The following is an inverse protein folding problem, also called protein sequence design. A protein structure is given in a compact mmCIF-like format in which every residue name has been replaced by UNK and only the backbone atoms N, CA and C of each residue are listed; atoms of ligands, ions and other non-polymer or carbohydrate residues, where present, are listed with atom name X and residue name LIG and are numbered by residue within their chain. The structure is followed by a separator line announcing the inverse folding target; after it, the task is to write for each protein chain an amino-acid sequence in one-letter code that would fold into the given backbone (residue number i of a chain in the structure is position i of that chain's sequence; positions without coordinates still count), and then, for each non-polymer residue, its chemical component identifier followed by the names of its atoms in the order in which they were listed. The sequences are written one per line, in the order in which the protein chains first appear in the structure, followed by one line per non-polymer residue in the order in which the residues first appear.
data_IF_360866338348
#
_entry.id   IF_360866338348
#
_cell.length_a   1.000
_cell.length_b   1.000
_cell.length_c   1.000
_cell.angle_alpha   90.00
_cell.angle_beta   90.00
_cell.angle_gamma   90.00
#
_symmetry.space_group_name_H-M   'P 1'
#
loop_
_entity.id
_entity.type
_entity.pdbx_description
1 polymer ?
#
# COMPACT_ATOMS: atom_id res chain seq x y z
N UNK A 1 4.26 -19.87 11.79
CA UNK A 1 2.58 -18.71 11.35
C UNK A 1 3.66 -17.35 10.87
N UNK A 2 3.07 -16.40 10.43
CA UNK A 2 3.65 -15.18 9.98
C UNK A 2 3.29 -14.32 11.15
N UNK A 3 2.19 -14.72 12.18
CA UNK A 3 2.40 -13.50 13.18
C UNK A 3 3.19 -14.73 14.33
N UNK A 4 3.41 -13.41 14.91
CA UNK A 4 4.57 -13.03 15.74
C UNK A 4 4.75 -11.84 16.35
N UNK A 5 5.72 -12.13 17.15
CA UNK A 5 7.11 -10.47 17.94
C UNK A 5 7.29 -9.63 16.59
N UNK A 6 7.56 -10.10 15.37
CA UNK A 6 7.99 -9.16 14.24
C UNK A 6 6.81 -8.78 13.52
N UNK A 7 5.56 -9.49 13.32
CA UNK A 7 4.40 -9.29 12.72
C UNK A 7 3.16 -9.44 13.63
N UNK A 8 2.61 -8.60 13.66
CA UNK A 8 1.17 -8.68 14.57
C UNK A 8 0.29 -8.17 13.65
N UNK A 9 0.22 -7.69 12.50
CA UNK A 9 -0.94 -7.48 11.43
C UNK A 9 -0.75 -8.14 10.09
N UNK A 10 -2.09 -8.91 10.08
CA UNK A 10 -2.08 -9.79 9.02
C UNK A 10 -3.69 -10.03 8.28
N UNK A 11 -4.00 -10.31 7.33
CA UNK A 11 -5.43 -10.89 6.43
C UNK A 11 -5.73 -12.40 7.41
N UNK A 12 -6.35 -12.41 8.06
CA UNK A 12 -6.83 -14.53 8.91
C UNK A 12 -7.67 -14.44 8.27
N UNK A 13 -8.85 -13.96 7.69
CA UNK A 13 -9.82 -14.51 6.75
C UNK A 13 -9.96 -13.78 5.35
N UNK A 14 -9.53 -14.41 4.07
CA UNK A 14 -9.65 -13.48 3.21
C UNK A 14 -10.72 -14.43 2.23
N UNK A 15 -12.08 -14.32 2.36
CA UNK A 15 -13.44 -14.26 1.52
C UNK A 15 -13.40 -15.65 1.59
N UNK A 16 -13.86 -15.68 0.03
CA UNK A 16 -14.20 -16.95 -0.71
C UNK A 16 -12.58 -18.43 -0.82
N UNK A 17 -11.58 -17.80 -0.45
CA UNK A 17 -10.30 -18.27 -0.54
C UNK A 17 -10.28 -19.26 1.35
N UNK A 18 -10.84 -18.80 1.61
CA UNK A 18 -10.94 -19.31 3.40
C UNK A 18 -12.77 -20.03 3.69
N UNK A 19 -13.59 -20.24 2.74
CA UNK A 19 -14.36 -20.78 2.61
C UNK A 19 -15.87 -20.06 3.54
N UNK A 20 -15.41 -18.27 3.42
CA UNK A 20 -16.37 -17.26 3.53
C UNK A 20 -16.54 -16.37 3.04
N UNK A 21 -17.34 -16.52 1.53
CA UNK A 21 -17.39 -15.51 0.65
C UNK A 21 -18.12 -14.04 1.29
N UNK A 22 -17.41 -13.40 1.01
CA UNK A 22 -17.55 -12.00 1.22
C UNK A 22 -17.45 -11.03 2.60
N UNK A 23 -16.55 -12.56 3.61
CA UNK A 23 -15.98 -11.94 4.90
C UNK A 23 -14.42 -11.64 4.82
N UNK A 24 -14.23 -10.61 4.73
CA UNK A 24 -12.31 -10.78 5.72
C UNK A 24 -12.13 -10.19 7.01
N UNK A 25 -11.08 -10.95 7.72
CA UNK A 25 -11.04 -10.76 8.89
C UNK A 25 -9.46 -10.05 9.12
N UNK A 26 -8.95 -9.55 9.33
CA UNK A 26 -7.77 -8.61 9.95
C UNK A 26 -6.93 -8.63 10.97
N UNK A 27 -6.13 -8.88 11.50
CA UNK A 27 -5.86 -8.62 12.87
C UNK A 27 -4.39 -7.35 12.56
N UNK A 28 -4.41 -6.15 13.65
CA UNK A 28 -3.60 -5.33 14.02
C UNK A 28 -3.20 -5.46 15.53
N UNK A 29 -1.85 -5.73 15.87
CA UNK A 29 -1.74 -5.60 16.95
C UNK A 29 -2.34 -6.34 18.42
N UNK A 30 -3.50 -6.84 18.12
CA UNK A 30 -4.34 -8.30 18.42
C UNK A 30 -6.00 -7.85 18.20
N UNK A 31 -5.73 -6.64 17.76
CA UNK A 31 -7.50 -5.49 17.13
C UNK A 31 -7.78 -5.97 16.03
N UNK A 32 -9.28 -6.81 15.94
CA UNK A 32 -9.87 -7.10 14.85
C UNK A 32 -10.68 -6.00 14.25
N UNK A 33 -10.39 -6.39 12.70
CA UNK A 33 -11.21 -5.76 11.80
C UNK A 33 -11.75 -6.25 10.87
N UNK A 34 -12.93 -6.76 11.09
CA UNK A 34 -13.97 -7.26 10.31
C UNK A 34 -14.27 -6.52 9.18
N UNK A 35 -14.31 -7.56 7.94
CA UNK A 35 -14.85 -6.62 7.12
C UNK A 35 -15.87 -7.27 6.09
N UNK A 36 -17.15 -6.88 5.33
CA UNK A 36 -17.84 -7.78 5.32
C UNK A 36 -18.15 -6.68 3.40
N UNK A 37 -18.80 -7.65 2.30
CA UNK A 37 -19.38 -6.84 1.18
C UNK A 37 -21.06 -6.54 0.91
N UNK A 38 -21.38 -6.77 2.39
CA UNK A 38 -22.84 -6.43 2.38
C UNK A 38 -22.80 -6.08 3.74
N UNK A 39 -23.84 -4.96 4.05
CA UNK A 39 -23.91 -4.40 5.48
C UNK A 39 -24.33 -5.25 6.70
N UNK A 40 -24.88 -6.41 6.50
CA UNK A 40 -24.76 -7.52 7.54
C UNK A 40 -23.98 -8.71 8.01
N UNK A 41 -23.39 -8.37 9.33
CA UNK A 41 -22.93 -9.60 9.68
C UNK A 41 -23.80 -10.94 10.09
N UNK A 42 -23.51 -12.01 9.74
CA UNK A 42 -24.13 -13.30 10.23
C UNK A 42 -23.82 -13.06 11.21
N UNK A 43 -25.36 -13.92 11.95
CA UNK A 43 -26.08 -13.82 13.26
C UNK A 43 -24.29 -14.70 14.04
N UNK A 44 -24.50 -15.89 13.75
CA UNK A 44 -23.44 -17.46 14.05
C UNK A 44 -21.73 -16.54 13.63
N UNK A 45 -21.77 -15.31 12.90
CA UNK A 45 -20.16 -14.69 12.99
C UNK A 45 -20.08 -13.82 13.94
N UNK A 46 -20.76 -12.84 14.21
CA UNK A 46 -21.49 -11.86 15.21
C UNK A 46 -21.39 -12.54 16.74
N UNK A 47 -21.98 -13.89 17.04
CA UNK A 47 -21.93 -14.54 18.27
C UNK A 47 -20.65 -15.06 18.44
N UNK A 48 -19.94 -15.49 17.78
CA UNK A 48 -18.36 -15.66 17.66
C UNK A 48 -17.55 -15.13 17.76
N UNK A 49 -17.69 -14.10 17.19
CA UNK A 49 -16.84 -12.52 17.10
C UNK A 49 -16.97 -12.29 19.00
N UNK A 50 -18.36 -12.41 19.55
CA UNK A 50 -18.44 -11.10 20.76
C UNK A 50 -18.12 -12.46 22.04
N UNK A 51 -17.49 -13.72 21.45
CA UNK A 51 -17.14 -14.56 22.65
C UNK A 51 -15.25 -13.97 22.57
N UNK A 52 -14.78 -13.35 22.18
CA UNK A 52 -13.56 -12.68 21.63
C UNK A 52 -13.63 -11.59 23.07
N UNK A 53 -12.76 -11.49 23.52
CA UNK A 53 -12.23 -10.32 24.29
C UNK A 53 -11.55 -8.99 23.73
N UNK A 54 -11.05 -9.21 22.65
CA UNK A 54 -10.35 -7.90 21.75
C UNK A 54 -11.25 -7.42 21.23
N UNK A 55 -10.74 -6.09 20.91
CA UNK A 55 -11.34 -4.98 20.42
C UNK A 55 -11.52 -5.25 18.92
N UNK A 56 -13.11 -5.39 18.29
CA UNK A 56 -13.49 -6.08 17.12
C UNK A 56 -14.14 -4.31 17.11
N UNK A 57 -13.73 -4.71 15.52
CA UNK A 57 -14.48 -3.31 14.35
C UNK A 57 -15.12 -3.88 13.26
N UNK A 58 -16.02 -3.21 12.43
CA UNK A 58 -16.71 -3.77 11.39
C UNK A 58 -16.38 -2.68 10.59
N UNK A 59 -16.05 -3.21 9.00
CA UNK A 59 -16.59 -2.07 7.76
C UNK A 59 -17.52 -2.94 6.89
N UNK A 60 -17.86 -2.17 6.27
CA UNK A 60 -18.88 -2.63 4.84
C UNK A 60 -18.04 -2.56 3.98
N UNK A 61 -17.77 -3.32 3.08
CA UNK A 61 -16.79 -2.88 1.84
C UNK A 61 -17.84 -2.36 0.83
N UNK A 62 -18.40 -1.25 0.91
CA UNK A 62 -19.08 -0.75 0.00
C UNK A 62 -18.82 0.51 -0.70
N UNK A 63 -18.42 0.71 -2.20
CA UNK A 63 -18.08 2.12 -2.78
C UNK A 63 -18.17 3.09 -2.73
N UNK A 64 -19.36 3.36 -2.19
CA UNK A 64 -20.76 3.85 -1.75
C UNK A 64 -20.06 4.77 -0.24
N UNK A 65 -19.48 4.01 0.02
CA UNK A 65 -19.49 4.60 2.31
C UNK A 65 -18.02 4.07 2.30
N UNK A 66 -17.89 5.28 2.77
CA UNK A 66 -16.35 5.73 3.14
C UNK A 66 -16.20 5.91 4.37
N UNK A 67 -17.11 5.01 5.17
CA UNK A 67 -17.04 5.18 6.36
C UNK A 67 -16.17 4.51 7.63
N UNK A 68 -15.79 4.69 8.77
CA UNK A 68 -14.82 4.63 9.38
C UNK A 68 -15.46 3.10 10.02
N UNK A 69 -14.60 2.04 10.02
CA UNK A 69 -14.72 0.97 10.86
C UNK A 69 -15.55 1.45 11.92
N UNK A 70 -17.04 0.83 12.37
CA UNK A 70 -17.44 0.77 13.47
C UNK A 70 -16.80 -0.13 14.58
N UNK A 71 -17.37 0.37 16.18
CA UNK A 71 -16.98 -0.68 17.21
C UNK A 71 -18.38 -1.43 17.08
N UNK A 72 -17.90 -2.90 17.17
CA UNK A 72 -18.35 -4.52 17.43
C UNK A 72 -18.75 -4.57 18.60
N UNK A 73 -17.39 -4.74 19.66
CA UNK A 73 -17.77 -5.48 20.84
C UNK A 73 -15.96 -5.21 21.38
N UNK A 74 -16.03 -5.72 22.70
CA UNK A 74 -14.81 -5.16 23.42
C UNK A 74 -14.35 -3.97 23.70
N UNK A 75 -12.91 -3.80 24.42
CA UNK A 75 -12.54 -2.34 24.78
C UNK A 75 -12.42 -0.95 23.50
N UNK A 76 -13.16 0.09 23.43
CA UNK A 76 -12.83 0.68 22.68
C UNK A 76 -11.01 1.66 22.04
N UNK A 77 -10.44 1.54 20.84
CA UNK A 77 -9.23 2.24 20.61
C UNK A 77 -9.50 3.46 20.85
N UNK A 78 -7.80 3.74 21.16
CA UNK A 78 -7.92 5.34 20.67
C UNK A 78 -7.35 5.51 19.56
N UNK A 79 -7.63 6.80 19.30
CA UNK A 79 -7.26 7.54 17.85
C UNK A 79 -6.98 6.66 17.14
N UNK A 80 -5.76 6.54 17.39
CA UNK A 80 -4.26 5.43 16.84
C UNK A 80 -3.52 4.72 17.60
N UNK A 81 -3.34 3.12 17.27
CA UNK A 81 -2.55 2.45 17.89
C UNK A 81 -1.38 2.00 16.92
N UNK A 82 -0.82 1.04 17.32
CA UNK A 82 0.70 0.43 16.52
C UNK A 82 0.37 -0.82 15.73
N UNK A 83 0.91 -1.41 14.90
CA UNK A 83 0.68 -2.18 14.72
C UNK A 83 2.24 -2.45 14.02
N UNK A 84 2.77 -4.27 13.71
CA UNK A 84 3.54 -4.11 13.55
C UNK A 84 4.33 -5.21 12.31
N UNK A 85 4.90 -5.24 11.28
CA UNK A 85 4.82 -5.92 10.20
C UNK A 85 6.47 -5.76 9.89
N UNK A 86 7.32 -7.17 10.04
CA UNK A 86 8.09 -7.37 9.46
C UNK A 86 9.74 -6.31 10.21
N UNK A 87 9.17 -6.19 11.79
CA UNK A 87 10.31 -5.70 12.61
C UNK A 87 9.79 -4.15 12.77
N UNK A 88 8.93 -3.51 11.48
CA UNK A 88 8.65 -2.25 11.36
C UNK A 88 7.46 -2.20 12.04
N UNK A 89 7.35 -0.99 12.65
CA UNK A 89 6.03 0.03 13.05
C UNK A 89 4.80 0.50 12.18
N UNK A 90 3.91 0.78 12.26
CA UNK A 90 2.92 1.46 11.50
C UNK A 90 1.78 1.49 12.94
N UNK A 91 1.82 2.84 12.44
CA UNK A 91 0.23 3.54 13.00
C UNK A 91 -0.60 3.35 12.02
N UNK A 92 -1.79 2.78 13.20
CA UNK A 92 -3.28 2.65 12.46
C UNK A 92 -4.27 3.14 13.28
N UNK A 93 -5.35 3.19 12.66
CA UNK A 93 -6.20 4.08 13.12
C UNK A 93 -7.49 3.38 12.83
N UNK A 94 -8.59 2.83 13.14
CA UNK A 94 -10.01 2.36 13.15
C UNK A 94 -11.03 3.80 12.96
N UNK A 95 -10.60 4.98 13.04
CA UNK A 95 -11.54 6.43 12.80
C UNK A 95 -10.92 6.86 11.64
N UNK A 96 -9.81 6.74 10.62
CA UNK A 96 -10.17 7.30 9.22
C UNK A 96 -10.50 7.26 8.67
N UNK A 97 -11.28 6.73 8.31
CA UNK A 97 -12.46 6.85 7.48
C UNK A 97 -12.08 5.68 6.36
N UNK A 98 -11.01 6.18 5.36
CA UNK A 98 -11.33 5.34 3.95
C UNK A 98 -10.40 3.87 4.49
N UNK A 99 -9.35 3.85 5.07
CA UNK A 99 -8.35 2.86 5.10
C UNK A 99 -7.55 3.32 6.34
N UNK A 100 -7.26 1.91 7.35
CA UNK A 100 -6.47 2.26 8.51
C UNK A 100 -5.11 2.32 8.89
N UNK A 101 -4.39 2.82 7.54
CA UNK A 101 -3.29 3.37 7.97
C UNK A 101 -2.30 2.42 6.89
N UNK A 102 -2.63 1.06 6.28
CA UNK A 102 -1.37 0.09 5.86
C UNK A 102 -2.34 -1.07 4.82
N UNK A 103 -1.52 -1.01 3.75
CA UNK A 103 -2.45 -2.29 2.83
C UNK A 103 -2.07 -3.66 3.11
N UNK A 104 -2.28 -4.28 3.78
CA UNK A 104 -1.57 -5.69 4.28
C UNK A 104 -1.29 -6.83 3.17
N UNK A 105 -1.67 -6.35 1.55
CA UNK A 105 -1.39 -6.88 0.74
C UNK A 105 0.23 -6.65 -0.18
N UNK A 106 0.15 -5.85 0.40
CA UNK A 106 1.49 -5.22 -0.02
C UNK A 106 2.85 -5.43 0.94
N UNK A 107 2.40 -6.31 1.73
CA UNK A 107 3.20 -6.84 2.81
C UNK A 107 5.15 -6.84 2.50
N UNK A 108 4.60 -8.17 1.54
CA UNK A 108 5.96 -8.83 0.82
C UNK A 108 6.76 -8.04 -0.09
N UNK A 109 6.24 -6.97 -1.17
CA UNK A 109 6.39 -6.10 -1.74
C UNK A 109 7.25 -5.11 -0.52
N UNK A 110 7.15 -5.03 0.53
CA UNK A 110 7.41 -3.70 1.01
C UNK A 110 8.66 -4.12 1.91
N UNK A 111 8.83 -5.40 2.20
CA UNK A 111 10.14 -6.46 2.62
C UNK A 111 10.82 -6.27 1.89
N UNK A 112 10.72 -6.75 0.61
CA UNK A 112 11.71 -6.56 -0.89
C UNK A 112 11.60 -5.55 -0.99
N UNK A 113 11.31 -4.24 -0.71
CA UNK A 113 12.03 -2.81 -0.96
C UNK A 113 13.01 -2.89 -0.14
N UNK A 114 12.63 -3.26 1.29
CA UNK A 114 13.48 -2.94 2.77
C UNK A 114 15.14 -3.73 1.92
N UNK A 115 14.77 -5.00 1.12
CA UNK A 115 15.99 -5.94 0.94
C UNK A 115 16.33 -5.27 -0.73
N UNK A 116 15.74 -4.01 -1.75
CA UNK A 116 16.23 -4.11 -2.66
C UNK A 116 17.40 -2.45 -2.70
N UNK A 117 17.37 -1.96 -1.52
CA UNK A 117 18.08 -0.55 -1.26
C UNK A 117 19.06 -1.16 -0.73
N UNK A 118 19.97 0.11 -0.75
CA UNK A 118 21.69 0.02 -0.33
C UNK A 118 21.95 1.46 0.65
N UNK A 119 22.49 1.85 1.65
CA UNK A 119 22.97 2.70 2.35
C UNK A 119 23.29 4.21 1.09
N UNK A 120 22.85 5.09 1.32
CA UNK A 120 22.58 6.31 0.34
C UNK A 120 22.03 6.13 -0.96
N UNK A 121 21.60 5.17 -1.50
CA UNK A 121 20.58 5.65 -2.65
C UNK A 121 19.31 5.81 -2.24
N UNK A 122 18.57 6.55 -3.24
CA UNK A 122 17.64 7.49 -3.37
C UNK A 122 16.64 6.56 -4.00
N UNK A 123 15.21 6.92 -2.98
CA UNK A 123 14.05 5.65 -3.87
C UNK A 123 12.93 7.13 -3.54
N UNK A 124 12.49 7.44 -4.36
CA UNK A 124 10.75 7.59 -5.10
C UNK A 124 9.62 6.82 -4.72
N UNK A 125 9.11 7.08 -3.66
CA UNK A 125 7.60 6.41 -3.44
C UNK A 125 6.86 7.32 -3.88
N UNK A 126 5.78 6.78 -5.23
CA UNK A 126 4.57 7.98 -5.62
C UNK A 126 2.98 7.54 -4.96
N UNK A 127 2.67 8.18 -5.13
CA UNK A 127 0.84 7.46 -4.61
C UNK A 127 1.04 7.26 -2.53
N UNK A 128 1.90 7.87 -2.28
CA UNK A 128 2.49 7.39 -0.93
C UNK A 128 1.74 6.87 0.43
N UNK A 129 0.22 7.16 0.24
CA UNK A 129 -0.48 7.18 1.10
C UNK A 129 -0.04 7.77 2.80
N UNK A 130 0.32 6.50 3.34
CA UNK A 130 1.06 6.96 4.80
C UNK A 130 2.62 6.72 5.05
N UNK A 131 3.14 6.60 3.44
CA UNK A 131 4.87 6.29 3.34
C UNK A 131 4.82 4.72 3.87
N UNK A 132 4.20 3.67 3.98
CA UNK A 132 4.87 2.57 4.47
C UNK A 132 5.91 2.05 3.63
N UNK A 133 6.35 2.01 2.24
CA UNK A 133 7.14 1.97 1.14
C UNK A 133 8.60 2.81 1.57
N UNK A 134 8.49 4.19 2.18
CA UNK A 134 9.10 4.87 1.99
C UNK A 134 9.67 4.46 3.40
N UNK A 135 9.38 3.75 4.23
CA UNK A 135 9.74 3.73 5.48
C UNK A 135 10.59 2.39 5.73
N UNK A 136 10.00 1.62 5.07
CA UNK A 136 10.66 0.55 4.69
C UNK A 136 12.27 0.52 3.39
N UNK A 137 11.84 1.62 2.77
CA UNK A 137 13.41 1.99 2.00
C UNK A 137 14.54 2.65 2.84
N UNK A 138 13.70 3.51 3.75
CA UNK A 138 14.39 3.90 4.68
C UNK A 138 15.31 3.08 5.88
N UNK A 139 14.41 2.30 6.15
CA UNK A 139 14.92 1.19 7.23
C UNK A 139 15.88 0.87 6.17
N UNK A 140 16.44 0.49 5.32
CA UNK A 140 17.06 -0.16 4.32
C UNK A 140 18.68 0.91 3.94
N UNK A 141 18.24 1.99 4.04
CA UNK A 141 19.54 3.05 4.18
C UNK A 141 19.20 3.80 3.23
N UNK A 142 18.36 4.17 2.69
CA UNK A 142 17.93 5.30 1.38
C UNK A 142 17.14 6.03 2.15
N UNK A 143 17.78 7.08 1.46
CA UNK A 143 17.50 8.91 1.08
C UNK A 143 15.81 8.51 0.50
N UNK A 144 14.72 8.80 0.99
CA UNK A 144 13.30 8.85 0.16
C UNK A 144 12.55 10.32 -0.13
N UNK A 145 12.16 10.45 -1.18
CA UNK A 145 11.32 11.24 -1.41
C UNK A 145 9.70 10.39 -1.56
N UNK A 146 8.75 10.83 -0.66
CA UNK A 146 7.53 10.29 -0.31
C UNK A 146 6.51 11.10 -1.30
N UNK A 147 5.43 11.28 -2.29
CA UNK A 147 4.87 11.87 -3.10
C UNK A 147 3.55 11.22 -2.93
N UNK A 148 2.53 12.38 -2.44
CA UNK A 148 1.21 12.06 -2.39
C UNK A 148 0.02 13.51 -2.72
N UNK A 149 -0.96 13.54 -2.68
CA UNK A 149 -1.66 14.55 -3.12
C UNK A 149 -2.17 15.22 -1.81
N UNK A 150 -2.25 14.63 -1.08
CA UNK A 150 -2.99 14.31 0.57
C UNK A 150 -1.59 15.15 1.69
N UNK A 151 -1.80 16.03 1.96
CA UNK A 151 -1.15 16.80 3.38
C UNK A 151 -1.35 15.57 4.65
N UNK A 152 -2.31 15.50 5.33
CA UNK A 152 -2.57 14.18 5.85
C UNK A 152 -2.05 13.24 6.17
N UNK A 153 -2.05 12.53 5.03
CA UNK A 153 -1.08 11.43 4.62
C UNK A 153 0.61 11.70 4.67
N UNK A 154 0.79 13.11 4.24
CA UNK A 154 2.52 13.26 4.32
C UNK A 154 2.64 12.97 6.11
N UNK A 155 1.64 14.12 6.44
CA UNK A 155 2.32 14.10 7.87
C UNK A 155 1.93 12.96 8.84
N UNK A 156 0.67 12.02 8.47
CA UNK A 156 1.16 10.60 9.15
C UNK A 156 2.17 9.70 8.42
N UNK A 157 3.01 10.04 7.59
CA UNK A 157 4.04 9.33 7.01
C UNK A 157 5.32 9.65 7.72
N UNK A 158 5.04 11.04 8.15
CA UNK A 158 6.55 11.65 9.05
C UNK A 158 6.20 10.78 10.40
N UNK A 159 4.66 10.57 11.05
CA UNK A 159 5.11 9.91 12.17
C UNK A 159 5.42 8.28 12.14
N UNK A 160 4.93 7.61 10.94
CA UNK A 160 5.49 6.38 10.56
C UNK A 160 6.95 6.38 10.50
N UNK A 161 7.73 7.26 10.12
CA UNK A 161 8.87 7.21 10.44
C UNK A 161 9.49 7.36 11.37
N UNK A 162 9.07 8.44 12.45
CA UNK A 162 8.95 8.51 13.97
C UNK A 162 9.18 6.88 14.65
N UNK A 163 7.68 6.34 14.52
CA UNK A 163 7.61 5.15 15.28
C UNK A 163 8.90 4.47 15.02
N UNK A 164 9.48 4.51 13.58
CA UNK A 164 10.97 3.28 13.23
C UNK A 164 12.14 4.57 13.43
N UNK A 165 12.53 5.17 14.61
CA UNK A 165 13.30 6.11 14.91
C UNK A 165 14.17 6.86 13.53
N UNK A 166 13.19 7.03 12.51
CA UNK A 166 14.12 7.58 11.29
C UNK A 166 13.45 9.58 11.47
N UNK A 167 14.54 9.80 11.39
CA UNK A 167 14.51 11.32 11.19
C UNK A 167 13.81 11.66 9.81
N UNK A 168 12.51 12.37 9.82
CA UNK A 168 12.03 13.06 8.67
C UNK A 168 12.80 13.74 7.98
N UNK A 169 13.27 14.80 8.86
CA UNK A 169 14.25 16.02 8.08
C UNK A 169 14.71 15.44 7.18
N UNK A 170 15.58 14.61 7.22
CA UNK A 170 17.01 14.20 6.48
C UNK A 170 16.00 13.03 4.93
N UNK A 171 14.76 13.41 4.43
CA UNK A 171 13.73 12.50 3.82
C UNK A 171 13.09 13.78 3.04
N UNK A 172 12.73 13.18 2.11
CA UNK A 172 11.23 14.83 1.40
C UNK A 172 9.99 13.86 1.41
N UNK A 173 8.81 15.02 1.81
CA UNK A 173 8.05 14.78 1.78
C UNK A 173 7.26 15.83 0.99
N UNK A 174 6.76 15.23 -0.45
CA UNK A 174 6.39 16.57 -1.37
C UNK A 174 4.77 16.13 -1.68
N UNK A 175 3.84 17.16 -1.60
CA UNK A 175 2.43 17.42 -1.55
C UNK A 175 2.29 17.41 -3.09
N UNK A 176 1.05 16.87 -3.92
CA UNK A 176 0.94 17.41 -5.55
C UNK A 176 1.09 15.89 -5.91
N UNK A 177 0.65 16.19 -7.36
CA UNK A 177 0.33 15.28 -8.45
C UNK A 177 1.69 14.21 -9.18
N UNK A 178 1.59 13.37 -8.73
CA UNK A 178 2.87 12.25 -9.40
C UNK A 178 2.87 12.59 -11.14
N UNK A 179 2.17 12.58 -11.66
CA UNK A 179 2.43 12.99 -13.02
C UNK A 179 2.69 14.50 -13.18
N UNK A 180 3.01 15.97 -12.63
CA UNK A 180 3.40 16.93 -12.38
C UNK A 180 4.78 16.71 -11.88
N UNK A 181 5.22 16.08 -10.79
CA UNK A 181 6.27 15.99 -10.68
C UNK A 181 7.33 14.86 -11.19
N UNK A 182 6.65 13.68 -11.38
CA UNK A 182 7.27 13.02 -12.64
C UNK A 182 8.02 13.75 -14.00
N UNK A 183 7.31 14.50 -14.31
CA UNK A 183 7.74 15.64 -15.43
C UNK A 183 9.03 16.44 -14.78
N UNK A 184 8.60 16.99 -13.66
CA UNK A 184 9.41 18.39 -12.67
C UNK A 184 10.90 17.53 -12.68
N UNK A 185 11.02 16.25 -11.96
CA UNK A 185 11.76 15.70 -12.24
C UNK A 185 12.71 15.18 -13.11
N UNK A 186 11.59 14.71 -14.22
CA UNK A 186 12.87 14.51 -15.73
C UNK A 186 13.51 15.78 -15.74
N UNK A 187 12.17 16.94 -16.14
CA UNK A 187 13.41 18.42 -16.73
C UNK A 187 14.35 18.47 -15.67
N UNK A 188 14.63 18.42 -14.50
CA UNK A 188 15.66 18.41 -13.65
C UNK A 188 16.53 17.79 -13.77
N UNK A 189 16.54 16.63 -14.57
CA UNK A 189 17.80 15.74 -14.94
C UNK A 189 17.83 14.28 -13.20
N UNK A 190 16.84 15.07 -12.86
CA UNK A 190 16.70 14.10 -10.71
C UNK A 190 16.39 12.69 -11.38
N UNK A 191 16.98 11.87 -10.45
CA UNK A 191 17.33 10.44 -10.84
C UNK A 191 17.41 9.57 -9.65
N UNK A 192 16.59 8.38 -9.39
CA UNK A 192 16.05 7.29 -8.33
C UNK A 192 16.87 6.22 -8.64
N UNK A 193 17.37 5.31 -7.66
CA UNK A 193 17.35 3.85 -7.49
C UNK A 193 16.78 3.39 -7.88
N UNK A 194 15.59 3.69 -6.82
CA UNK A 194 13.97 3.06 -6.50
C UNK A 194 13.36 3.65 -7.08
N UNK A 195 12.07 3.46 -7.67
CA UNK A 195 10.70 4.10 -7.55
C UNK A 195 9.86 2.93 -7.96
N UNK A 196 8.82 3.45 -6.90
CA UNK A 196 7.83 2.51 -6.44
C UNK A 196 6.13 3.43 -7.13
N UNK A 197 5.36 2.92 -7.85
CA UNK A 197 4.03 3.26 -8.51
C UNK A 197 2.76 1.85 -7.54
N UNK A 198 2.43 2.98 -7.25
CA UNK A 198 1.01 2.35 -6.29
C UNK A 198 0.14 2.74 -6.25
N UNK A 199 -0.39 3.11 -7.99
CA UNK A 199 -1.74 4.45 -8.42
C UNK A 199 -3.27 3.80 -7.48
N UNK A 200 -3.96 4.22 -6.83
CA UNK A 200 -5.25 4.25 -7.10
C UNK A 200 -5.82 4.22 -8.09
N UNK A 201 -6.97 2.98 -8.17
CA UNK A 201 -7.99 2.56 -9.82
C UNK A 201 -7.82 3.58 -10.81
N UNK A 202 -8.47 4.61 -10.13
CA UNK A 202 -8.99 6.18 -10.28
C UNK A 202 -8.94 7.37 -9.64
N UNK A 203 -7.99 8.46 -10.00
CA UNK A 203 -8.31 9.82 -9.47
C UNK A 203 -8.78 10.70 -10.40
N UNK A 204 -8.70 12.10 -10.46
CA UNK A 204 -8.82 12.73 -10.88
C UNK A 204 -7.58 14.18 -10.45
N UNK A 205 -7.06 14.77 -10.63
CA UNK A 205 -5.81 15.64 -10.75
C UNK A 205 -6.83 17.10 -10.41
N UNK A 206 -6.20 18.33 -9.90
CA UNK A 206 -6.64 19.05 -9.19
C UNK A 206 -7.24 19.99 -10.53
N UNK A 207 -7.08 19.97 -11.97
CA UNK A 207 -7.42 19.95 -12.80
C UNK A 207 -8.19 19.54 -13.51
N UNK A 208 -9.39 18.68 -13.34
CA UNK A 208 -10.27 17.34 -13.32
C UNK A 208 -9.69 16.51 -14.55
N UNK A 209 -8.12 16.33 -14.89
CA UNK A 209 -7.79 15.21 -15.80
C UNK A 209 -8.34 13.62 -15.26
N UNK A 210 -8.82 12.84 -15.46
CA UNK A 210 -9.14 11.79 -15.20
C UNK A 210 -7.84 10.59 -15.45
N UNK A 211 -7.24 10.10 -14.59
CA UNK A 211 -6.34 8.83 -14.42
C UNK A 211 -7.11 7.66 -14.01
N UNK A 212 -7.02 6.26 -15.08
CA UNK A 212 -7.29 5.53 -15.24
C UNK A 212 -6.29 3.97 -15.22
N UNK A 213 -6.39 3.42 -14.41
CA UNK A 213 -4.85 2.36 -14.42
C UNK A 213 -5.59 1.46 -15.60
N UNK A 214 -6.75 1.22 -15.88
CA UNK A 214 -6.82 0.48 -17.00
C UNK A 214 -6.33 0.45 -18.54
N UNK A 215 -5.58 2.05 -18.75
CA UNK A 215 -5.76 3.02 -19.87
C UNK A 215 -4.15 3.65 -19.58
N UNK A 216 -3.99 4.53 -18.07
CA UNK A 216 -2.70 5.33 -18.50
C UNK A 216 -1.53 4.77 -17.84
N UNK A 217 -1.46 3.61 -17.07
CA UNK A 217 -0.16 2.88 -15.99
C UNK A 217 0.79 2.98 -17.37
N UNK A 218 0.78 3.07 -18.39
CA UNK A 218 1.83 3.07 -19.00
C UNK A 218 2.44 4.20 -19.33
N UNK A 219 1.84 4.93 -19.39
CA UNK A 219 2.59 6.35 -19.59
C UNK A 219 2.84 6.93 -18.41
N UNK A 220 2.39 6.65 -16.85
CA UNK A 220 2.86 6.59 -15.75
C UNK A 220 4.22 5.58 -15.83
N UNK A 221 4.20 4.70 -15.86
CA UNK A 221 5.55 3.82 -15.96
C UNK A 221 6.90 4.40 -16.73
N UNK A 222 6.63 5.33 -17.96
CA UNK A 222 7.24 5.69 -18.88
C UNK A 222 7.98 6.34 -18.11
N UNK A 223 7.13 8.14 -17.60
CA UNK A 223 7.55 9.17 -16.82
C UNK A 223 8.24 9.14 -15.92
N UNK A 224 8.07 7.58 -14.97
CA UNK A 224 8.63 6.71 -13.67
C UNK A 224 10.46 6.72 -13.79
N UNK A 225 10.40 5.67 -15.34
CA UNK A 225 11.34 5.49 -15.98
C UNK A 225 12.69 6.56 -16.50
N UNK A 226 11.77 7.49 -17.26
CA UNK A 226 12.71 8.65 -17.48
C UNK A 226 13.30 9.78 -16.16
N UNK A 227 12.78 9.05 -15.05
CA UNK A 227 13.54 9.53 -13.55
C UNK A 227 14.59 8.23 -12.91
N UNK A 228 14.45 6.99 -13.90
CA UNK A 228 15.36 5.83 -13.44
C UNK A 228 16.51 6.11 -13.41
N UNK A 229 17.78 5.68 -12.51
CA UNK A 229 19.08 5.40 -12.74
C UNK A 229 19.17 4.47 -13.57
N UNK A 230 20.38 4.18 -14.33
CA UNK A 230 20.81 3.14 -14.85
C UNK A 230 21.02 2.11 -13.88
N UNK A 231 20.42 0.94 -13.79
CA UNK A 231 20.51 -0.14 -13.33
C UNK A 231 19.68 0.19 -12.24
N UNK A 232 18.62 0.90 -11.80
CA UNK A 232 17.62 0.98 -10.84
C UNK A 232 16.21 -0.37 -11.19
N UNK A 233 15.90 -0.18 -10.16
CA UNK A 233 14.71 -0.77 -10.58
C UNK A 233 12.95 0.22 -10.18
N UNK A 234 12.05 -0.42 -10.53
CA UNK A 234 10.74 -0.35 -10.23
C UNK A 234 9.92 -1.05 -9.43
N UNK A 235 9.01 -0.44 -8.61
CA UNK A 235 7.76 -1.39 -8.56
C UNK A 235 6.60 -1.20 -8.52
N UNK A 236 5.91 -1.72 -10.14
CA UNK A 236 4.62 -1.61 -10.89
C UNK A 236 3.80 -2.03 -9.52
N UNK A 237 2.68 -1.31 -9.20
CA UNK A 237 1.69 -1.86 -8.63
C UNK A 237 0.11 -1.75 -8.91
N UNK A 238 -0.98 -2.50 -8.89
CA UNK A 238 -2.44 -2.47 -8.94
C UNK A 238 -3.01 -3.20 -8.34
N UNK A 239 -4.04 -2.74 -7.44
CA UNK A 239 -5.30 -3.67 -7.31
C UNK A 239 -6.58 -3.45 -7.92
N UNK A 240 -6.32 -2.68 -9.44
CA UNK A 240 -7.59 -2.63 -10.15
C UNK A 240 -7.78 -4.01 -10.76
N UNK A 241 -9.26 -4.59 -10.02
CA UNK A 241 -9.77 -6.12 -10.75
C UNK A 241 -9.83 -6.19 -11.98
N UNK A 242 -10.39 -5.13 -12.88
CA UNK A 242 -11.09 -4.98 -13.83
C UNK A 242 -9.67 -5.36 -15.08
N UNK A 243 -8.28 -4.79 -14.46
CA UNK A 243 -7.48 -5.00 -15.33
C UNK A 243 -6.59 -6.49 -15.42
N UNK A 244 -6.65 -7.04 -16.37
CA UNK A 244 -6.02 -8.26 -16.43
C UNK A 244 -4.48 -8.72 -15.92
N UNK A 245 -3.49 -9.22 -15.97
CA UNK A 245 -2.22 -9.62 -15.12
C UNK A 245 -1.60 -9.34 -16.83
N UNK A 246 -2.20 -10.23 -17.61
CA UNK A 246 -1.82 -9.98 -19.20
C UNK A 246 -1.75 -8.80 -19.95
N UNK A 247 -2.71 -7.89 -19.78
CA UNK A 247 -2.80 -6.31 -19.81
C UNK A 247 -1.95 -5.53 -19.28
N UNK A 248 -1.90 -5.48 -17.68
CA UNK A 248 -1.29 -4.78 -17.41
C UNK A 248 0.37 -5.09 -17.71
N UNK A 249 1.04 -6.13 -17.44
CA UNK A 249 2.22 -6.46 -18.54
C UNK A 249 2.29 -5.79 -19.55
N UNK A 250 1.22 -6.27 -20.61
CA UNK A 250 1.31 -5.11 -21.61
C UNK A 250 1.34 -3.83 -21.64
N UNK A 251 1.10 -3.27 -21.11
CA UNK A 251 1.15 -1.78 -20.75
C UNK A 251 2.50 -1.69 -20.80
N UNK A 252 2.84 -2.39 -19.42
CA UNK A 252 4.47 -1.85 -18.97
C UNK A 252 5.25 -2.38 -20.04
N UNK A 253 5.46 -3.69 -21.22
CA UNK A 253 6.25 -3.64 -22.14
C UNK A 253 6.14 -2.75 -23.71
N UNK A 254 4.93 -2.11 -23.39
CA UNK A 254 5.24 -1.07 -24.45
C UNK A 254 5.17 0.11 -24.01
N UNK A 255 5.54 0.32 -22.53
CA UNK A 255 6.07 1.74 -22.42
C UNK A 255 7.18 1.96 -22.00
N UNK A 256 8.18 0.78 -21.63
CA UNK A 256 9.39 0.73 -21.32
C UNK A 256 10.16 -0.03 -22.48
N UNK A 257 11.58 0.21 -22.54
CA UNK A 257 12.51 -0.32 -22.99
C UNK A 257 12.98 -1.96 -22.92
N UNK A 258 12.91 -2.76 -23.90
CA UNK A 258 13.04 -3.92 -23.93
C UNK A 258 13.90 -4.85 -23.36
N UNK A 259 15.31 -3.81 -22.90
CA UNK A 259 16.00 -4.94 -21.88
C UNK A 259 15.77 -4.62 -20.27
N UNK A 260 14.74 -3.94 -20.18
CA UNK A 260 13.76 -3.52 -18.96
C UNK A 260 13.25 -5.32 -18.70
N UNK A 261 13.94 -6.13 -17.12
CA UNK A 261 13.40 -7.62 -17.18
C UNK A 261 12.34 -7.21 -16.22
N UNK A 262 11.20 -8.04 -16.78
CA UNK A 262 9.91 -7.43 -15.66
C UNK A 262 9.65 -9.13 -15.04
N UNK A 263 9.28 -8.48 -13.65
CA UNK A 263 9.32 -10.32 -12.72
C UNK A 263 8.06 -9.82 -11.82
N UNK A 264 7.39 -10.79 -11.79
CA UNK A 264 5.50 -10.91 -11.31
C UNK A 264 6.12 -11.02 -9.66
N UNK A 265 5.41 -10.58 -8.59
CA UNK A 265 4.94 -11.02 -7.31
C UNK A 265 3.90 -12.04 -7.44
N UNK A 266 3.90 -12.59 -6.50
CA UNK A 266 2.48 -12.95 -5.87
C UNK A 266 2.10 -12.28 -5.28
N UNK A 267 0.68 -12.48 -5.15
CA UNK A 267 0.31 -12.06 -3.40
C UNK A 267 0.55 -12.93 -2.69
N UNK A 268 0.47 -12.13 -1.18
CA UNK A 268 1.10 -12.88 0.19
C UNK A 268 0.26 -14.07 0.55
N UNK A 269 0.64 -15.24 1.00
CA UNK A 269 0.33 -16.16 0.85
C UNK A 269 -1.28 -16.41 2.15
N UNK A 270 -1.44 -15.28 2.96
CA UNK A 270 -2.34 -15.03 3.85
C UNK A 270 -3.61 -14.19 3.17
N UNK A 271 -3.78 -13.81 1.61
CA UNK A 271 -4.58 -13.76 0.29
C UNK A 271 -4.59 -14.95 -0.35
N UNK A 272 -5.78 -15.58 0.17
CA UNK A 272 -6.27 -16.95 -0.15
C UNK A 272 -6.93 -17.14 -1.37
N UNK A 273 -7.80 -15.72 -1.60
CA UNK A 273 -9.12 -15.50 -2.48
C UNK A 273 -8.28 -15.29 -3.95
N UNK A 274 -9.14 -15.25 -4.76
CA UNK A 274 -8.58 -14.86 -6.47
C UNK A 274 -7.88 -13.69 -6.22
N UNK A 275 -6.24 -13.76 -6.89
CA UNK A 275 -5.37 -12.72 -6.54
C UNK A 275 -5.68 -11.35 -7.63
N UNK A 276 -6.05 -10.06 -6.75
CA UNK A 276 -6.18 -9.12 -7.15
C UNK A 276 -4.84 -8.17 -7.53
N UNK A 277 -3.90 -8.16 -6.60
CA UNK A 277 -2.99 -7.10 -6.61
C UNK A 277 -1.80 -8.02 -8.24
N UNK A 278 -1.99 -7.13 -8.52
CA UNK A 278 -0.21 -7.18 -9.65
C UNK A 278 0.76 -6.33 -9.00
N UNK A 279 1.57 -7.05 -8.93
CA UNK A 279 3.31 -6.23 -8.59
C UNK A 279 3.94 -7.13 -10.06
N UNK A 280 4.41 -5.76 -10.40
CA UNK A 280 5.32 -6.51 -11.24
C UNK A 280 6.72 -5.65 -10.88
N UNK A 281 8.10 -6.20 -10.77
CA UNK A 281 8.79 -5.57 -10.33
C UNK A 281 9.92 -5.13 -11.74
N UNK A 282 10.13 -3.98 -12.25
CA UNK A 282 11.57 -3.80 -13.27
C UNK A 282 12.28 -4.04 -12.70
N UNK A 283 13.53 -4.48 -13.35
CA UNK A 283 15.23 -3.87 -13.45
C UNK A 283 15.34 -3.51 -14.70
N UNK A 284 16.21 -2.14 -14.78
CA UNK A 284 16.37 -1.50 -15.83
C UNK A 284 18.03 -1.75 -16.41
#
# INVERSE_FOLDING_TARGET
SLLGDSTNALRLIDAAGDGLPGIYLETFAAHWLVSTTTPHIPAHLRSWLSEHKCSIYHKCLSQQQKESPQHLSGPELPESFLARENDVNYEISFHSGYSQGIFLDQRDNRLRVRQRVSAGETVLNTFAYTGAFSVCAALGGAQTTTLDLSQPYLDWAKRNFQHNQLDPAIHHFCKGDTFHWLRRFHKQGRKFHGIILDPPTFSRDEKGQVFRVENDYGELARLAHHCLQPGGWMLCSTNCHKLQPRDFERQLRDALPRQCRLTHAPMPTDFTDLPYLKSVWVDA
#
